data_IF_194054281430
#
_entry.id   IF_194054281430
#
_cell.length_a   1.000
_cell.length_b   1.000
_cell.length_c   1.000
_cell.angle_alpha   90.00
_cell.angle_beta   90.00
_cell.angle_gamma   90.00
#
_symmetry.space_group_name_H-M   'P 1'
#
loop_
_entity.id
_entity.type
_entity.pdbx_description
1 polymer ?
#
# COMPACT_ATOMS: atom_id res chain seq x y z
N UNK A 1 15.71 13.96 7.51
CA UNK A 1 14.45 14.22 7.01
C UNK A 1 14.82 13.39 5.55
N UNK A 2 14.48 12.23 5.66
CA UNK A 2 14.89 11.20 4.76
C UNK A 2 13.61 10.93 4.02
N UNK A 3 13.03 11.52 2.77
CA UNK A 3 11.94 10.93 2.42
C UNK A 3 11.21 12.08 1.47
N UNK A 4 10.77 11.67 0.15
CA UNK A 4 10.07 12.57 -0.69
C UNK A 4 9.18 13.84 -1.01
N UNK A 5 8.64 13.66 0.07
CA UNK A 5 7.58 14.35 0.85
C UNK A 5 7.37 15.27 2.30
N UNK A 6 8.63 15.16 2.92
CA UNK A 6 8.59 15.97 4.06
C UNK A 6 8.24 17.37 3.48
N UNK A 7 7.22 17.41 4.72
CA UNK A 7 6.96 18.66 4.80
C UNK A 7 7.60 19.50 6.02
N UNK A 8 8.71 20.00 4.77
CA UNK A 8 9.90 20.99 5.84
C UNK A 8 9.17 22.14 6.78
N UNK A 9 7.62 22.65 6.38
CA UNK A 9 7.00 23.66 7.17
C UNK A 9 6.51 23.15 8.31
N UNK A 10 6.49 21.85 9.01
CA UNK A 10 5.82 21.05 9.90
C UNK A 10 6.71 21.39 11.31
N UNK A 11 6.28 21.88 12.52
CA UNK A 11 6.94 21.80 13.24
C UNK A 11 6.43 21.12 14.51
N UNK A 12 7.89 20.93 14.98
CA UNK A 12 7.58 19.42 15.96
C UNK A 12 8.13 19.99 17.40
N UNK A 13 6.79 19.38 18.61
CA UNK A 13 7.19 19.89 19.62
C UNK A 13 8.35 19.20 20.67
N UNK A 14 8.93 19.66 21.40
CA UNK A 14 10.65 18.99 21.71
C UNK A 14 10.38 19.54 23.30
N UNK A 15 10.37 18.38 24.61
CA UNK A 15 10.71 19.01 25.42
C UNK A 15 12.29 18.57 25.75
N UNK A 16 12.75 19.51 26.74
CA UNK A 16 13.89 18.80 27.61
C UNK A 16 13.56 19.13 28.85
N UNK A 17 13.47 17.73 30.08
CA UNK A 17 13.69 17.90 31.28
C UNK A 17 15.37 17.38 31.76
N UNK A 18 15.60 18.36 32.60
CA UNK A 18 16.70 18.37 33.61
C UNK A 18 16.58 18.00 35.02
N UNK A 19 17.23 17.06 35.37
CA UNK A 19 17.00 16.67 36.80
C UNK A 19 17.07 17.52 38.19
N UNK A 20 17.71 18.31 37.67
CA UNK A 20 17.74 20.10 38.48
C UNK A 20 16.47 20.65 38.01
N UNK A 21 15.01 20.24 39.10
CA UNK A 21 14.29 20.66 38.84
C UNK A 21 13.87 22.43 39.34
N UNK A 22 14.88 22.61 40.04
CA UNK A 22 14.93 24.04 40.83
C UNK A 22 15.98 25.32 39.57
N UNK A 23 16.17 25.08 38.54
CA UNK A 23 17.04 25.55 37.24
C UNK A 23 15.92 26.35 36.82
N UNK A 24 15.46 27.66 36.33
CA UNK A 24 15.21 28.35 35.68
C UNK A 24 16.09 29.62 35.20
N UNK A 25 15.39 29.85 33.85
CA UNK A 25 16.24 30.90 33.27
C UNK A 25 16.65 30.52 32.03
N UNK A 26 17.03 31.28 31.29
CA UNK A 26 17.33 31.18 29.82
C UNK A 26 19.14 30.58 29.67
N UNK A 27 19.14 29.52 28.70
CA UNK A 27 20.38 29.01 28.99
C UNK A 27 20.87 28.99 27.31
N UNK A 28 21.49 29.44 26.70
CA UNK A 28 21.65 29.77 25.24
C UNK A 28 20.33 30.10 24.55
N UNK A 29 19.65 29.19 24.06
CA UNK A 29 18.54 29.54 22.68
C UNK A 29 17.59 29.03 23.78
N UNK A 30 17.41 28.50 25.04
CA UNK A 30 16.06 27.64 25.48
C UNK A 30 16.10 28.33 26.70
N UNK A 31 14.86 28.84 26.82
CA UNK A 31 14.09 28.98 28.30
C UNK A 31 13.80 27.62 29.48
N UNK A 32 14.26 27.55 30.33
CA UNK A 32 13.80 26.29 31.63
C UNK A 32 12.77 27.16 32.83
N UNK A 33 11.74 26.33 32.79
CA UNK A 33 11.20 26.48 33.98
C UNK A 33 11.17 25.66 34.92
N UNK A 34 11.88 25.36 36.16
CA UNK A 34 11.52 24.66 36.85
C UNK A 34 12.50 22.83 36.49
N UNK A 35 13.24 23.36 35.63
CA UNK A 35 13.80 22.18 34.66
C UNK A 35 13.76 21.79 33.72
N UNK A 36 12.42 22.58 33.05
CA UNK A 36 11.77 21.86 32.02
C UNK A 36 11.66 23.39 30.88
N UNK A 37 12.34 22.96 29.80
CA UNK A 37 12.12 23.75 28.58
C UNK A 37 11.61 23.03 27.45
N UNK A 38 10.71 23.89 26.66
CA UNK A 38 9.47 23.50 25.60
C UNK A 38 9.78 24.09 24.67
N UNK A 39 10.23 23.52 23.21
CA UNK A 39 10.02 24.40 22.05
C UNK A 39 9.91 23.46 21.22
N UNK A 40 9.65 24.15 19.30
CA UNK A 40 9.68 23.69 18.74
C UNK A 40 10.14 23.90 17.65
N UNK A 41 10.42 22.99 16.68
CA UNK A 41 11.74 22.89 15.66
C UNK A 41 11.12 22.47 14.28
N UNK A 42 11.15 23.38 13.16
CA UNK A 42 10.58 22.61 11.82
C UNK A 42 12.24 21.85 11.09
N UNK A 43 11.74 21.49 10.06
CA UNK A 43 12.97 20.79 8.99
C UNK A 43 14.54 21.84 8.74
N UNK A 44 15.97 21.16 9.51
CA UNK A 44 16.91 21.15 9.74
C UNK A 44 17.24 22.65 10.55
N UNK A 45 16.39 22.99 11.52
CA UNK A 45 15.88 24.06 12.40
C UNK A 45 17.25 23.35 13.42
N UNK A 46 17.60 23.99 14.85
CA UNK A 46 18.37 23.36 15.95
C UNK A 46 18.25 24.62 17.20
N UNK A 47 18.38 24.31 18.46
CA UNK A 47 18.51 25.06 19.72
C UNK A 47 19.73 24.27 20.26
N UNK A 48 20.59 25.63 21.03
CA UNK A 48 21.34 24.75 21.63
C UNK A 48 21.52 25.71 23.31
N UNK A 49 21.38 24.95 24.31
CA UNK A 49 21.51 25.55 25.34
C UNK A 49 23.07 25.40 26.04
N UNK A 50 23.39 26.80 26.41
CA UNK A 50 24.79 26.88 27.18
C UNK A 50 24.66 27.12 28.35
N UNK A 51 25.65 27.06 29.28
CA UNK A 51 26.21 27.18 30.84
C UNK A 51 24.93 26.72 31.74
N UNK A 52 24.84 25.24 30.94
CA UNK A 52 23.94 24.19 32.05
C UNK A 52 24.96 23.79 33.17
N UNK A 53 24.39 23.75 34.26
CA UNK A 53 25.50 22.93 35.66
C UNK A 53 25.77 21.57 35.07
N UNK A 54 27.05 21.42 35.40
CA UNK A 54 27.95 20.06 34.97
C UNK A 54 27.64 19.07 36.49
N UNK A 55 27.43 17.53 35.65
CA UNK A 55 26.59 16.79 36.55
C UNK A 55 24.72 16.63 36.81
N UNK A 56 24.50 17.47 35.55
CA UNK A 56 23.20 17.59 35.60
C UNK A 56 22.22 16.50 34.23
N UNK A 57 21.80 16.04 34.88
CA UNK A 57 21.17 14.97 34.06
C UNK A 57 19.90 15.76 32.78
N UNK A 58 20.15 15.14 31.63
CA UNK A 58 18.87 15.78 30.87
C UNK A 58 18.21 14.46 30.15
N UNK A 59 16.77 14.81 29.65
CA UNK A 59 16.23 13.80 28.93
C UNK A 59 14.96 14.54 27.65
N UNK A 60 15.42 14.39 26.65
CA UNK A 60 14.62 15.00 25.33
C UNK A 60 13.49 13.94 24.77
N UNK A 61 12.46 14.84 25.03
CA UNK A 61 10.92 13.69 24.02
C UNK A 61 10.80 14.55 23.20
N UNK A 62 10.26 13.97 22.08
CA UNK A 62 9.42 15.35 21.12
C UNK A 62 8.17 14.34 21.51
N UNK A 63 7.05 15.57 21.14
CA UNK A 63 5.52 15.11 21.86
C UNK A 63 5.27 14.29 20.51
N UNK A 64 5.43 14.63 19.40
CA UNK A 64 4.20 14.12 18.30
C UNK A 64 5.14 12.90 17.47
N UNK A 65 5.97 12.05 18.42
CA UNK A 65 6.54 11.22 17.81
C UNK A 65 5.79 10.06 17.47
N UNK A 66 6.16 9.37 16.34
CA UNK A 66 5.16 8.54 15.52
C UNK A 66 3.75 8.98 15.22
N UNK A 67 3.81 9.85 15.14
CA UNK A 67 2.15 10.66 14.81
C UNK A 67 2.21 11.29 13.09
N UNK A 68 1.02 11.37 12.59
CA UNK A 68 0.65 12.18 11.61
C UNK A 68 1.38 11.41 10.56
N UNK A 69 1.39 10.18 10.47
CA UNK A 69 2.05 9.41 9.03
C UNK A 69 3.69 9.44 9.21
N UNK A 70 4.43 10.40 10.72
CA UNK A 70 5.65 9.86 10.60
C UNK A 70 6.03 8.97 11.48
N UNK A 71 7.24 8.32 11.29
CA UNK A 71 8.04 6.98 11.64
C UNK A 71 9.79 8.30 12.20
N UNK A 72 9.45 8.42 13.71
CA UNK A 72 10.37 8.77 14.52
C UNK A 72 11.57 8.40 14.99
N UNK A 73 12.99 8.48 14.57
CA UNK A 73 13.94 7.90 15.02
C UNK A 73 14.86 8.77 16.16
N UNK A 74 15.52 8.88 17.49
CA UNK A 74 16.12 9.30 17.88
C UNK A 74 17.10 8.79 18.88
N UNK A 75 18.24 9.55 18.89
CA UNK A 75 19.93 9.27 19.40
C UNK A 75 20.62 10.51 20.85
N UNK A 76 20.97 9.89 21.34
CA UNK A 76 21.34 10.77 23.10
C UNK A 76 20.02 11.55 23.47
N UNK A 77 19.11 11.27 23.48
CA UNK A 77 18.06 11.80 24.05
C UNK A 77 17.68 12.03 25.96
N UNK A 78 19.20 10.87 26.22
CA UNK A 78 19.55 10.84 27.90
C UNK A 78 21.23 11.43 27.83
N UNK A 79 21.18 12.43 29.35
CA UNK A 79 22.68 11.79 28.94
C UNK A 79 23.06 13.07 30.48
N UNK A 80 24.05 12.97 30.48
CA UNK A 80 24.46 13.92 31.80
C UNK A 80 25.75 15.25 31.11
N UNK A 81 25.47 16.53 31.53
CA UNK A 81 25.76 17.30 30.98
C UNK A 81 26.99 17.32 31.84
N UNK A 82 28.50 17.24 30.82
CA UNK A 82 29.76 16.95 31.23
C UNK A 82 30.64 18.45 30.55
N UNK A 83 31.70 19.06 31.50
CA UNK A 83 32.38 19.86 31.61
C UNK A 83 33.01 20.14 30.04
N UNK A 84 33.22 21.43 29.33
CA UNK A 84 33.39 21.33 27.72
C UNK A 84 33.13 20.18 26.94
N UNK A 85 32.05 19.63 26.92
CA UNK A 85 31.78 18.73 26.08
C UNK A 85 30.02 18.99 25.51
N UNK A 86 30.04 19.31 24.17
CA UNK A 86 28.88 18.84 24.25
C UNK A 86 27.78 17.59 23.80
N UNK A 87 26.90 17.57 24.35
CA UNK A 87 25.96 16.69 24.36
C UNK A 87 24.91 16.90 23.33
N UNK A 88 24.55 15.92 22.55
CA UNK A 88 23.56 16.08 21.26
C UNK A 88 22.69 15.15 21.68
N UNK A 89 21.28 15.78 21.32
CA UNK A 89 20.14 14.82 20.86
C UNK A 89 19.57 15.05 19.36
N UNK A 90 19.65 14.01 18.63
CA UNK A 90 19.83 14.38 17.27
C UNK A 90 18.22 13.32 17.16
N UNK A 91 17.16 13.65 16.34
CA UNK A 91 15.72 13.45 16.44
C UNK A 91 15.67 13.26 14.25
N UNK A 92 14.76 12.35 13.85
CA UNK A 92 14.74 12.10 12.76
C UNK A 92 13.30 11.45 12.59
N UNK A 93 12.48 12.55 11.92
CA UNK A 93 11.20 12.23 11.01
C UNK A 93 11.41 12.11 9.84
N UNK A 94 10.74 10.63 9.42
CA UNK A 94 10.82 10.21 8.06
C UNK A 94 8.61 10.12 7.78
N UNK A 95 8.76 10.87 7.04
CA UNK A 95 7.13 10.83 6.41
C UNK A 95 7.55 10.02 5.02
N UNK A 96 6.98 8.58 4.55
CA UNK A 96 6.99 8.23 3.88
C UNK A 96 6.20 7.85 2.86
N UNK A 97 5.62 8.63 1.59
CA UNK A 97 4.36 7.85 1.36
C UNK A 97 4.49 6.45 1.29
N UNK A 98 3.53 6.04 2.12
CA UNK A 98 2.45 4.61 1.88
C UNK A 98 2.66 4.49 0.17
N UNK A 99 3.56 3.67 -0.58
CA UNK A 99 3.31 3.61 -1.92
C UNK A 99 2.01 2.88 -1.96
N UNK A 100 1.46 3.88 -3.07
CA UNK A 100 -0.11 3.04 -3.73
C UNK A 100 0.37 1.96 -3.46
N UNK A 101 -1.13 0.98 -2.96
CA UNK A 101 -0.65 -0.59 -2.87
C UNK A 101 -0.20 -0.65 -4.73
N UNK A 102 0.94 -1.42 -4.68
CA UNK A 102 0.81 -1.48 -5.94
C UNK A 102 -0.20 -2.28 -6.80
N UNK A 103 -0.68 -2.80 -7.67
CA UNK A 103 -1.45 -2.56 -8.60
C UNK A 103 -1.74 -4.01 -8.45
N UNK A 104 -3.01 -4.70 -7.51
CA UNK A 104 -3.30 -5.62 -6.74
C UNK A 104 -2.96 -6.66 -8.36
N UNK A 105 -2.57 -7.47 -7.99
CA UNK A 105 -1.83 -8.99 -8.49
C UNK A 105 -2.99 -8.69 -9.02
N UNK A 106 -2.77 -8.70 -10.74
CA UNK A 106 -3.79 -8.69 -12.03
C UNK A 106 -4.04 -10.60 -11.00
N UNK A 107 -5.51 -10.85 -11.18
CA UNK A 107 -5.62 -12.27 -11.12
C UNK A 107 -5.43 -13.41 -12.06
N UNK A 108 -5.19 -14.42 -12.04
CA UNK A 108 -4.36 -14.89 -12.73
C UNK A 108 -5.81 -16.09 -13.55
N UNK A 109 -5.99 -15.34 -15.09
CA UNK A 109 -7.22 -15.91 -15.57
C UNK A 109 -6.29 -16.74 -16.70
N UNK A 110 -7.71 -17.99 -17.15
CA UNK A 110 -7.33 -18.91 -18.08
C UNK A 110 -8.10 -17.94 -19.82
N UNK A 111 -8.54 -19.15 -20.64
CA UNK A 111 -9.02 -19.01 -21.63
C UNK A 111 -9.67 -20.16 -21.96
N UNK A 112 -10.92 -20.25 -22.94
CA UNK A 112 -11.01 -21.06 -23.64
C UNK A 112 -12.07 -21.34 -25.16
N UNK A 113 -11.56 -21.65 -25.79
CA UNK A 113 -12.06 -21.92 -27.17
C UNK A 113 -12.64 -22.82 -27.66
N UNK A 114 -14.39 -22.58 -28.23
CA UNK A 114 -14.74 -23.73 -28.84
C UNK A 114 -14.90 -23.30 -30.39
N UNK A 115 -14.54 -24.87 -31.59
CA UNK A 115 -14.70 -24.49 -32.45
C UNK A 115 -15.52 -25.11 -33.61
N UNK A 116 -15.92 -25.14 -34.45
CA UNK A 116 -16.87 -26.06 -35.38
C UNK A 116 -15.93 -26.28 -36.50
N UNK A 117 -15.98 -27.96 -36.91
CA UNK A 117 -15.19 -28.23 -38.52
C UNK A 117 -16.28 -29.10 -38.53
N UNK A 118 -16.81 -29.20 -39.82
CA UNK A 118 -17.82 -30.11 -40.97
C UNK A 118 -16.75 -31.00 -41.77
N UNK A 119 -16.73 -31.61 -41.56
CA UNK A 119 -16.04 -32.67 -42.58
C UNK A 119 -16.80 -34.12 -43.65
N UNK A 120 -15.69 -34.51 -44.52
CA UNK A 120 -17.09 -35.27 -45.28
C UNK A 120 -17.55 -33.97 -46.64
N UNK A 121 -17.27 -35.24 -47.50
CA UNK A 121 -17.88 -34.44 -49.09
C UNK A 121 -19.47 -33.93 -49.03
N UNK A 122 -19.94 -34.66 -48.48
CA UNK A 122 -22.06 -34.03 -48.44
C UNK A 122 -21.72 -33.23 -46.52
N UNK A 123 -20.92 -32.68 -45.98
CA UNK A 123 -21.52 -31.98 -44.76
C UNK A 123 -21.66 -30.33 -45.83
N UNK A 124 -22.82 -29.98 -44.64
CA UNK A 124 -23.77 -29.05 -44.79
C UNK A 124 -22.64 -27.87 -44.35
N UNK A 125 -21.46 -27.65 -44.88
CA UNK A 125 -20.71 -26.22 -44.17
C UNK A 125 -21.78 -24.84 -43.85
N UNK A 126 -23.21 -25.02 -44.07
CA UNK A 126 -23.66 -23.84 -44.07
C UNK A 126 -24.92 -24.13 -42.83
N UNK A 127 -24.65 -25.06 -42.07
CA UNK A 127 -25.69 -25.66 -40.82
C UNK A 127 -25.47 -24.88 -39.63
N UNK A 128 -25.88 -24.51 -39.21
CA UNK A 128 -25.47 -23.51 -37.80
C UNK A 128 -25.65 -24.61 -36.53
N UNK A 129 -24.58 -25.14 -35.73
CA UNK A 129 -24.95 -26.05 -34.75
C UNK A 129 -24.81 -25.52 -33.40
N UNK A 130 -26.02 -25.77 -32.51
CA UNK A 130 -25.53 -25.51 -31.27
C UNK A 130 -24.90 -26.09 -30.11
N UNK A 131 -24.16 -24.76 -29.57
CA UNK A 131 -23.39 -25.38 -28.04
C UNK A 131 -23.65 -24.99 -26.83
N UNK A 132 -24.08 -25.60 -26.01
CA UNK A 132 -23.90 -25.00 -24.83
C UNK A 132 -22.50 -25.63 -23.89
N UNK A 133 -22.04 -24.54 -23.36
CA UNK A 133 -20.92 -24.53 -22.24
C UNK A 133 -21.21 -24.34 -20.58
N UNK A 134 -20.89 -25.35 -20.21
CA UNK A 134 -21.44 -25.03 -18.71
C UNK A 134 -19.96 -24.98 -17.53
N UNK A 135 -19.99 -23.93 -16.79
CA UNK A 135 -18.54 -23.92 -15.90
C UNK A 135 -18.69 -24.50 -14.94
N UNK A 136 -18.09 -25.24 -13.89
CA UNK A 136 -18.21 -25.82 -12.64
C UNK A 136 -18.69 -24.31 -11.83
N UNK A 137 -18.41 -22.86 -11.98
CA UNK A 137 -18.51 -22.31 -11.19
C UNK A 137 -20.13 -21.52 -11.97
N UNK A 138 -21.12 -21.71 -11.04
CA UNK A 138 -22.33 -21.44 -11.79
C UNK A 138 -22.54 -20.15 -10.70
N UNK A 139 -22.05 -19.51 -10.47
CA UNK A 139 -21.68 -17.89 -10.27
C UNK A 139 -21.36 -16.51 -10.83
N UNK A 140 -20.68 -17.34 -12.25
CA UNK A 140 -20.08 -16.60 -13.31
C UNK A 140 -21.10 -16.49 -14.08
N UNK A 141 -21.96 -14.62 -14.03
CA UNK A 141 -22.93 -14.55 -14.79
C UNK A 141 -22.22 -12.76 -15.81
N UNK A 142 -20.90 -13.37 -16.29
CA UNK A 142 -21.14 -11.91 -17.04
C UNK A 142 -20.62 -12.18 -18.83
N UNK A 143 -20.10 -11.67 -19.43
CA UNK A 143 -19.49 -11.74 -20.41
C UNK A 143 -17.82 -11.90 -20.87
N UNK A 144 -17.35 -12.90 -20.74
CA UNK A 144 -15.97 -13.56 -21.00
C UNK A 144 -15.68 -13.32 -22.24
N UNK A 145 -14.89 -12.46 -23.23
CA UNK A 145 -14.74 -13.21 -24.40
C UNK A 145 -15.74 -12.83 -25.40
N UNK A 146 -15.71 -13.52 -26.26
CA UNK A 146 -17.02 -13.79 -26.84
C UNK A 146 -18.17 -14.14 -26.48
N UNK A 147 -18.16 -14.73 -25.60
CA UNK A 147 -19.08 -15.62 -24.62
C UNK A 147 -19.49 -15.03 -23.67
N UNK A 148 -21.35 -14.95 -23.17
CA UNK A 148 -21.64 -14.26 -22.26
C UNK A 148 -22.24 -15.41 -21.67
N UNK A 149 -21.97 -15.66 -20.23
CA UNK A 149 -22.61 -16.76 -19.18
C UNK A 149 -23.52 -15.96 -18.36
N UNK A 150 -24.46 -16.99 -17.99
CA UNK A 150 -25.82 -16.62 -17.29
C UNK A 150 -25.69 -17.78 -16.46
N UNK A 151 -24.93 -17.69 -15.02
CA UNK A 151 -25.23 -18.60 -13.59
C UNK A 151 -24.25 -19.94 -14.34
N UNK A 152 -22.93 -19.61 -15.31
CA UNK A 152 -22.40 -20.53 -15.37
C UNK A 152 -22.55 -20.80 -16.31
N UNK A 153 -23.27 -20.62 -17.23
CA UNK A 153 -23.72 -21.58 -19.15
C UNK A 153 -23.91 -20.27 -20.44
N UNK A 154 -23.59 -20.95 -20.77
CA UNK A 154 -23.18 -20.10 -22.02
C UNK A 154 -23.91 -20.75 -23.59
N UNK A 155 -24.99 -20.13 -24.29
CA UNK A 155 -25.09 -20.78 -25.33
C UNK A 155 -24.81 -20.00 -26.88
N UNK A 156 -24.65 -20.67 -27.24
CA UNK A 156 -23.91 -20.09 -29.26
C UNK A 156 -24.52 -21.16 -30.14
N UNK A 157 -24.44 -20.56 -31.51
CA UNK A 157 -24.26 -21.43 -32.57
C UNK A 157 -23.01 -21.01 -33.17
N UNK A 158 -22.46 -22.14 -33.69
CA UNK A 158 -21.12 -21.88 -35.17
C UNK A 158 -21.38 -22.69 -36.24
N UNK A 159 -21.30 -22.01 -37.20
CA UNK A 159 -21.03 -22.92 -38.75
C UNK A 159 -19.63 -23.85 -38.61
N UNK A 160 -19.24 -24.09 -39.79
CA UNK A 160 -18.27 -24.97 -40.41
C UNK A 160 -17.05 -23.62 -40.33
N UNK A 161 -15.60 -23.78 -39.54
CA UNK A 161 -14.95 -22.98 -39.51
C UNK A 161 -15.07 -21.86 -38.44
N UNK A 162 -16.34 -21.67 -37.74
CA UNK A 162 -16.70 -20.60 -36.92
C UNK A 162 -16.37 -21.22 -35.46
N UNK A 163 -15.60 -20.02 -34.69
CA UNK A 163 -15.42 -20.14 -33.39
C UNK A 163 -15.52 -18.94 -32.45
N UNK A 164 -15.72 -19.39 -30.84
CA UNK A 164 -15.79 -18.54 -30.12
C UNK A 164 -14.83 -18.75 -28.50
N UNK A 165 -14.56 -17.62 -28.00
CA UNK A 165 -13.29 -17.48 -27.35
C UNK A 165 -14.10 -17.19 -25.77
N UNK A 166 -13.82 -17.35 -24.84
CA UNK A 166 -13.85 -17.16 -23.41
C UNK A 166 -12.80 -16.42 -22.72
N UNK A 167 -12.17 -15.55 -22.54
CA UNK A 167 -11.04 -14.91 -21.93
C UNK A 167 -11.72 -14.32 -20.81
N UNK A 168 -10.34 -14.02 -20.14
CA UNK A 168 -10.83 -13.84 -18.76
C UNK A 168 -11.44 -14.47 -17.69
N UNK A 169 -11.75 -16.41 -17.93
CA UNK A 169 -12.23 -17.39 -16.90
C UNK A 169 -11.09 -16.88 -15.49
N UNK A 170 -11.74 -17.27 -14.34
CA UNK A 170 -11.09 -17.77 -13.23
C UNK A 170 -10.23 -19.00 -13.41
N UNK A 171 -8.69 -19.10 -13.01
CA UNK A 171 -8.09 -20.54 -12.65
C UNK A 171 -8.61 -21.64 -12.50
N UNK A 172 -8.64 -22.37 -12.67
CA UNK A 172 -8.88 -23.82 -11.61
C UNK A 172 -10.56 -24.41 -12.27
N UNK A 173 -10.88 -22.96 -12.71
CA UNK A 173 -12.80 -23.64 -13.11
C UNK A 173 -12.19 -24.90 -14.39
N UNK A 174 -13.32 -26.11 -13.99
CA UNK A 174 -13.24 -27.18 -15.10
C UNK A 174 -15.04 -26.57 -15.83
N UNK A 175 -15.02 -27.14 -17.17
CA UNK A 175 -16.27 -26.96 -18.13
C UNK A 175 -16.28 -27.83 -18.33
N UNK A 176 -18.05 -27.75 -19.00
CA UNK A 176 -18.39 -29.46 -20.07
C UNK A 176 -18.59 -28.15 -21.53
N UNK A 177 -18.79 -28.87 -22.47
CA UNK A 177 -19.17 -28.37 -23.99
C UNK A 177 -20.14 -29.84 -24.44
N UNK A 178 -21.44 -29.31 -24.52
CA UNK A 178 -22.17 -30.28 -25.08
C UNK A 178 -22.85 -29.47 -26.83
N UNK A 179 -22.80 -30.20 -27.59
CA UNK A 179 -23.33 -30.36 -29.01
C UNK A 179 -24.87 -30.53 -28.94
N UNK A 180 -25.97 -29.90 -28.98
CA UNK A 180 -27.13 -30.04 -29.40
C UNK A 180 -27.08 -30.09 -30.60
N UNK A 181 -27.95 -31.32 -31.39
CA UNK A 181 -28.65 -31.57 -32.24
C UNK A 181 -29.43 -30.70 -32.39
N UNK A 182 -29.58 -30.07 -33.53
CA UNK A 182 -30.80 -29.25 -34.19
C UNK A 182 -31.81 -30.14 -34.18
N UNK A 183 -32.90 -29.86 -33.66
CA UNK A 183 -34.06 -30.77 -33.66
C UNK A 183 -34.81 -30.78 -35.26
N UNK A 184 -34.56 -31.82 -35.89
CA UNK A 184 -34.95 -32.21 -37.10
C UNK A 184 -36.48 -32.18 -37.47
#
# INVERSE_FOLDING_TARGET
MAGNDGDTSKAFHFTVTLSNTSLSGTYGDMTFENGVASFALKHGESKSASGLPVGVTYTVVEQEADQDGYTTTATGTDGTITKDVTAEANFTNTKEDDPEPGPDPKPETGSLTVSKTVAGNDGDTSKAFHFTVTLSNTSLSDTYGDMTFENGVASFALKHGESKTASGLPVDITYTVVEQEADQ
#
